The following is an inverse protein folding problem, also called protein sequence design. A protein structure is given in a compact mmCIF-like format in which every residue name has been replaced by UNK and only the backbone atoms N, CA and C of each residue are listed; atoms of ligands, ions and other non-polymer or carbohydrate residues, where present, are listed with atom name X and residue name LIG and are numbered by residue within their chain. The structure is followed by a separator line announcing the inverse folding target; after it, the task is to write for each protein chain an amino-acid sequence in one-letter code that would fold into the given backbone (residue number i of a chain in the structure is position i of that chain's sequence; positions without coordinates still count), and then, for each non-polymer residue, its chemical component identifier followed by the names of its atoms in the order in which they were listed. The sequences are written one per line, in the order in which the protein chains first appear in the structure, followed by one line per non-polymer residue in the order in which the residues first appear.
data_IF_900373606952
#
_entry.id   IF_900373606952
#
_cell.length_a   1.000
_cell.length_b   1.000
_cell.length_c   1.000
_cell.angle_alpha   90.00
_cell.angle_beta   90.00
_cell.angle_gamma   90.00
#
_symmetry.space_group_name_H-M   'P 1'
#
loop_
_entity.id
_entity.type
_entity.pdbx_description
1 polymer ?
#
# COMPACT_ATOMS: atom_id res chain seq x y z
N UNK A 1 -12.63 14.42 14.04
CA UNK A 1 -12.32 14.67 12.47
C UNK A 1 -13.66 15.05 12.10
N UNK A 2 -13.65 16.59 12.10
CA UNK A 2 -14.85 17.35 11.68
C UNK A 2 -14.38 17.97 10.21
N UNK A 3 -13.06 18.29 9.93
CA UNK A 3 -12.88 18.51 8.49
C UNK A 3 -11.32 18.42 8.13
N UNK A 4 -11.30 17.89 6.89
CA UNK A 4 -10.65 16.75 5.80
C UNK A 4 -9.92 17.76 5.04
N UNK A 5 -8.39 18.19 5.11
CA UNK A 5 -8.05 18.49 3.70
C UNK A 5 -7.16 17.42 3.16
N UNK A 6 -7.36 17.62 1.48
CA UNK A 6 -6.62 16.62 0.76
C UNK A 6 -5.78 17.45 0.00
N UNK A 7 -4.00 16.79 -0.04
CA UNK A 7 -3.20 17.06 -0.63
C UNK A 7 -2.44 16.28 -1.04
N UNK A 8 -1.58 16.67 -1.70
CA UNK A 8 -0.46 15.76 -3.16
C UNK A 8 0.96 15.94 -1.73
N UNK A 9 1.46 16.44 -1.64
CA UNK A 9 2.34 16.71 -0.66
C UNK A 9 2.30 17.31 0.31
N UNK A 10 2.44 17.38 1.64
CA UNK A 10 2.84 18.43 2.78
C UNK A 10 3.60 19.33 2.79
N UNK A 11 3.47 20.48 1.74
CA UNK A 11 4.71 21.58 1.77
C UNK A 11 3.94 22.26 3.07
N UNK A 12 5.22 23.81 2.59
CA UNK A 12 5.18 24.59 3.31
C UNK A 12 3.94 25.28 3.36
N UNK A 13 3.76 25.58 1.45
CA UNK A 13 2.45 25.69 1.37
C UNK A 13 1.18 25.74 1.57
N UNK A 14 0.79 24.13 1.72
CA UNK A 14 0.16 23.45 2.37
C UNK A 14 -0.22 24.09 3.95
N UNK A 15 0.84 24.08 4.64
CA UNK A 15 0.73 24.18 5.77
C UNK A 15 0.36 25.93 6.20
N UNK A 16 0.72 26.38 5.38
CA UNK A 16 0.29 27.94 5.59
C UNK A 16 -1.49 28.42 4.67
N UNK A 17 -1.61 27.35 4.16
CA UNK A 17 -3.21 27.05 3.51
C UNK A 17 -4.07 26.97 4.95
N UNK A 18 -3.45 26.04 5.70
CA UNK A 18 -4.17 25.24 6.85
C UNK A 18 -3.95 26.42 8.03
N UNK A 19 -2.95 26.76 8.32
CA UNK A 19 -2.54 28.11 8.67
C UNK A 19 -4.15 29.54 9.00
N UNK A 20 -4.02 29.61 7.86
CA UNK A 20 -5.00 30.38 7.34
C UNK A 20 -6.79 30.05 7.32
N UNK A 21 -6.94 28.71 7.56
CA UNK A 21 -8.23 28.02 7.50
C UNK A 21 -8.35 27.83 9.26
N UNK A 22 -7.22 28.19 10.10
CA UNK A 22 -7.31 27.76 11.32
C UNK A 22 -8.22 28.73 12.11
N UNK A 23 -7.83 29.93 11.65
CA UNK A 23 -9.01 30.97 12.27
C UNK A 23 -10.21 30.70 11.49
N UNK A 24 -10.86 29.78 11.56
CA UNK A 24 -12.29 29.47 10.79
C UNK A 24 -12.96 28.84 11.56
N UNK A 25 -14.31 29.08 12.11
CA UNK A 25 -14.97 28.44 13.30
C UNK A 25 -14.62 27.06 13.37
N UNK A 26 -14.75 26.55 12.13
CA UNK A 26 -14.21 24.88 12.00
C UNK A 26 -13.04 23.94 11.46
N UNK A 27 -12.29 24.68 12.29
CA UNK A 27 -10.76 24.18 11.37
C UNK A 27 -10.02 22.98 10.76
N UNK A 28 -9.31 22.61 10.40
CA UNK A 28 -8.92 21.30 9.37
C UNK A 28 -8.81 20.24 10.27
N UNK A 29 -8.73 19.82 11.17
CA UNK A 29 -7.85 18.41 12.19
C UNK A 29 -7.50 17.12 11.54
N UNK A 30 -7.91 17.37 9.96
CA UNK A 30 -7.56 15.73 9.62
C UNK A 30 -6.54 16.20 8.13
N UNK A 31 -5.53 16.03 7.72
CA UNK A 31 -4.61 16.14 6.54
C UNK A 31 -4.78 14.96 5.80
N UNK A 32 -5.42 14.32 4.61
CA UNK A 32 -4.95 13.01 3.96
C UNK A 32 -4.02 13.57 2.96
N UNK A 33 -3.01 13.20 2.70
CA UNK A 33 -1.63 13.33 1.52
C UNK A 33 -1.99 12.13 0.90
N UNK A 34 -1.21 12.23 -0.15
CA UNK A 34 -1.21 11.23 -1.21
C UNK A 34 0.58 10.67 -0.39
N UNK A 35 1.84 11.50 -0.56
CA UNK A 35 3.20 11.60 -0.17
C UNK A 35 3.33 11.11 1.36
N UNK A 36 4.23 10.32 1.85
CA UNK A 36 4.58 10.34 3.32
C UNK A 36 5.14 11.65 3.41
N UNK A 37 5.12 12.22 4.62
CA UNK A 37 6.05 13.51 4.87
C UNK A 37 7.04 13.08 5.69
N UNK A 38 6.64 11.45 6.19
CA UNK A 38 8.33 11.33 6.79
C UNK A 38 8.30 9.66 5.93
N UNK A 39 9.21 10.01 4.89
CA UNK A 39 9.41 8.75 4.46
C UNK A 39 10.44 7.73 4.43
N UNK A 40 11.30 8.25 5.44
CA UNK A 40 12.28 7.79 6.69
C UNK A 40 12.49 7.48 8.07
N UNK A 41 12.79 6.57 8.89
CA UNK A 41 12.58 6.72 10.05
C UNK A 41 13.15 7.70 10.80
N UNK A 42 12.46 8.45 11.46
CA UNK A 42 12.75 9.84 12.04
C UNK A 42 12.35 9.79 13.51
N UNK A 43 13.73 10.13 14.08
CA UNK A 43 13.86 10.03 15.59
C UNK A 43 13.58 11.26 16.20
N UNK A 44 13.54 12.47 16.02
CA UNK A 44 13.19 13.57 16.34
C UNK A 44 12.18 14.52 15.35
N UNK A 45 11.18 15.13 15.79
CA UNK A 45 10.71 16.53 15.52
C UNK A 45 11.08 17.63 15.88
N UNK A 46 11.99 18.31 15.01
CA UNK A 46 12.59 19.46 15.57
C UNK A 46 12.09 21.06 14.76
N UNK A 47 11.68 21.82 15.38
CA UNK A 47 10.90 23.00 14.11
C UNK A 47 12.15 23.38 13.14
N UNK A 48 11.97 23.39 12.12
CA UNK A 48 12.87 23.43 10.67
C UNK A 48 11.67 23.65 9.63
N UNK A 49 12.21 23.78 8.16
CA UNK A 49 11.77 23.81 6.64
C UNK A 49 12.02 22.04 6.78
N UNK A 50 12.67 21.27 6.97
CA UNK A 50 12.93 19.91 6.64
C UNK A 50 11.09 18.94 7.08
N UNK A 51 11.13 18.10 6.61
CA UNK A 51 9.61 17.21 6.68
C UNK A 51 9.89 17.18 7.97
N UNK A 52 10.36 16.90 9.11
CA UNK A 52 10.47 16.80 10.35
C UNK A 52 9.91 18.49 11.35
N UNK A 53 10.54 19.04 10.85
CA UNK A 53 9.86 20.89 11.10
C UNK A 53 8.24 20.79 10.59
N UNK A 54 7.73 20.17 9.61
CA UNK A 54 6.70 20.36 8.90
C UNK A 54 5.80 19.40 9.73
N UNK A 55 6.01 18.21 9.80
CA UNK A 55 5.31 17.97 11.34
C UNK A 55 5.06 18.18 12.53
N UNK A 56 6.56 18.55 13.24
CA UNK A 56 6.25 19.50 14.53
C UNK A 56 4.85 20.19 14.26
N UNK A 57 4.97 21.30 13.49
CA UNK A 57 4.06 21.91 13.32
C UNK A 57 2.64 21.26 12.85
N UNK A 58 2.53 20.48 12.71
CA UNK A 58 0.84 19.91 12.59
C UNK A 58 0.89 18.99 13.67
N UNK A 59 1.92 18.39 14.47
CA UNK A 59 1.47 17.84 15.96
C UNK A 59 1.02 19.12 16.87
N UNK A 60 1.73 20.42 16.94
CA UNK A 60 1.73 21.63 17.61
C UNK A 60 0.18 22.01 17.85
N UNK A 61 -0.07 22.00 16.16
CA UNK A 61 -1.72 22.75 16.00
C UNK A 61 -2.92 21.54 16.04
N UNK A 62 -2.42 20.43 16.22
CA UNK A 62 -3.57 19.40 16.36
C UNK A 62 -4.15 18.80 15.08
N UNK A 63 -3.59 18.93 13.75
CA UNK A 63 -3.91 18.46 13.27
C UNK A 63 -3.41 16.66 12.88
N UNK A 64 -4.43 16.26 12.82
CA UNK A 64 -3.75 14.48 12.19
C UNK A 64 -3.24 14.14 10.85
N UNK A 65 -2.13 13.26 10.55
CA UNK A 65 -1.69 13.57 9.14
C UNK A 65 -2.20 11.87 8.57
N UNK A 66 -3.11 11.47 7.60
CA UNK A 66 -2.85 10.32 6.66
C UNK A 66 -2.37 10.33 5.48
N UNK A 67 -1.53 8.90 5.47
CA UNK A 67 -1.09 8.97 4.05
C UNK A 67 -1.83 7.75 3.25
N UNK A 68 -1.68 7.99 2.07
CA UNK A 68 -2.35 6.51 1.12
C UNK A 68 -1.13 6.12 0.25
N UNK A 69 -0.39 7.47 -0.29
CA UNK A 69 0.61 6.54 -1.01
C UNK A 69 0.32 5.52 -2.09
N UNK A 70 1.11 4.22 -1.78
CA UNK A 70 0.75 2.98 -2.73
C UNK A 70 -0.04 2.15 -2.24
N UNK A 71 -0.91 2.40 -1.74
CA UNK A 71 -1.79 1.45 -0.78
C UNK A 71 -3.11 2.73 -2.13
N UNK A 72 -3.06 3.52 -3.00
CA UNK A 72 -3.85 4.24 -3.29
C UNK A 72 -3.80 3.98 -4.38
N UNK A 73 -2.29 3.58 -5.32
CA UNK A 73 -1.48 3.62 -6.41
C UNK A 73 -2.34 2.01 -6.88
N UNK A 74 -2.82 1.13 -6.19
CA UNK A 74 -3.50 -0.01 -6.13
C UNK A 74 -4.69 -0.60 -5.73
N UNK A 75 -5.41 0.49 -5.39
CA UNK A 75 -6.43 0.66 -5.14
C UNK A 75 -7.52 1.11 -6.74
N UNK A 76 -8.55 0.37 -6.64
CA UNK A 76 -9.88 0.37 -7.48
C UNK A 76 -9.96 1.95 -7.30
N UNK A 77 -10.22 2.52 -8.43
CA UNK A 77 -10.22 3.97 -9.13
C UNK A 77 -8.78 4.57 -8.12
N UNK A 78 -8.21 4.40 -8.11
CA UNK A 78 -6.62 4.47 -7.43
C UNK A 78 -6.11 5.75 -8.79
N UNK A 79 -5.00 5.74 -8.40
CA UNK A 79 -3.69 6.59 -9.05
C UNK A 79 -3.66 6.04 -10.63
N UNK A 80 -3.08 5.01 -10.73
CA UNK A 80 -3.59 4.30 -11.80
C UNK A 80 -4.60 4.38 -12.98
N UNK A 81 -5.93 4.12 -12.07
CA UNK A 81 -6.86 4.26 -13.09
C UNK A 81 -8.02 5.78 -13.34
N UNK A 82 -7.24 6.54 -12.76
CA UNK A 82 -7.79 7.82 -12.83
C UNK A 82 -6.70 7.87 -14.08
N UNK A 83 -5.32 7.65 -14.13
CA UNK A 83 -4.54 8.04 -15.08
C UNK A 83 -5.03 7.21 -16.31
N UNK A 84 -5.39 6.20 -16.36
CA UNK A 84 -5.92 5.46 -17.90
C UNK A 84 -7.38 6.22 -18.10
N UNK A 85 -8.15 6.62 -17.51
CA UNK A 85 -8.89 6.77 -17.59
C UNK A 85 -8.98 8.64 -18.09
N UNK A 86 -7.93 9.34 -17.41
CA UNK A 86 -7.82 10.68 -18.16
C UNK A 86 -7.07 10.58 -19.53
N UNK A 87 -6.78 9.56 -20.24
CA UNK A 87 -5.89 9.31 -21.39
C UNK A 87 -6.88 8.23 -22.10
N UNK A 88 -7.86 8.08 -21.70
CA UNK A 88 -9.06 7.36 -22.55
C UNK A 88 -8.72 6.63 -22.74
N UNK A 89 -8.39 5.27 -22.19
CA UNK A 89 -7.70 3.99 -22.65
C UNK A 89 -8.81 3.29 -22.42
N UNK A 90 -8.78 2.06 -23.45
CA UNK A 90 -10.16 1.13 -23.23
C UNK A 90 -9.50 -0.66 -22.54
N UNK A 91 -10.31 -1.22 -22.45
CA UNK A 91 -9.74 -2.79 -21.94
C UNK A 91 -9.09 -2.65 -20.87
N UNK A 92 -9.12 -1.68 -19.87
CA UNK A 92 -7.95 -1.49 -19.06
C UNK A 92 -8.19 -2.93 -18.05
N UNK A 93 -6.82 -2.74 -17.96
CA UNK A 93 -6.78 -3.97 -16.61
C UNK A 93 -5.38 -3.83 -15.99
N UNK A 94 -5.42 -4.48 -14.94
CA UNK A 94 -4.08 -4.33 -13.98
C UNK A 94 -2.63 -5.26 -13.95
N UNK A 95 -1.51 -4.66 -13.75
CA UNK A 95 -0.51 -5.00 -14.02
C UNK A 95 0.93 -4.37 -13.38
N UNK A 96 1.89 -5.25 -13.01
CA UNK A 96 3.01 -4.70 -12.19
C UNK A 96 2.65 -5.12 -10.70
N UNK A 97 2.97 -5.89 -10.33
CA UNK A 97 2.73 -6.39 -9.05
C UNK A 97 3.77 -6.31 -7.55
N UNK A 98 3.34 -5.57 -7.22
CA UNK A 98 3.71 -4.93 -5.71
C UNK A 98 3.96 -6.41 -4.57
N UNK A 99 5.07 -6.52 -4.03
CA UNK A 99 5.47 -7.86 -3.48
C UNK A 99 5.84 -7.35 -2.06
N UNK A 100 4.91 -7.62 -0.60
CA UNK A 100 4.68 -6.73 0.44
C UNK A 100 3.43 -7.22 0.81
N UNK A 101 3.16 -8.38 1.21
CA UNK A 101 2.01 -8.68 1.97
C UNK A 101 1.86 -8.14 3.62
N UNK A 102 1.16 -7.40 3.98
CA UNK A 102 1.24 -7.38 5.25
C UNK A 102 0.70 -7.99 6.17
N UNK A 103 0.90 -9.30 5.73
CA UNK A 103 0.27 -10.31 5.93
C UNK A 103 1.54 -11.64 6.87
N UNK A 104 0.60 -12.33 8.24
CA UNK A 104 1.45 -13.42 8.62
C UNK A 104 0.86 -14.38 8.93
N UNK A 105 1.51 -15.59 8.40
CA UNK A 105 1.00 -17.16 8.67
C UNK A 105 1.25 -17.24 10.29
N UNK A 106 0.32 -17.02 11.00
CA UNK A 106 0.16 -17.54 12.69
C UNK A 106 0.18 -19.42 12.45
N UNK A 107 0.85 -19.71 13.56
CA UNK A 107 0.76 -21.65 13.60
C UNK A 107 1.00 -21.49 14.79
N UNK A 108 0.02 -22.88 15.34
CA UNK A 108 -0.29 -22.74 16.23
C UNK A 108 0.10 -24.67 16.72
N UNK A 109 0.17 -25.46 18.02
CA UNK A 109 0.41 -27.17 18.24
C UNK A 109 -0.32 -27.33 19.25
N UNK A 110 -1.67 -27.92 19.31
CA UNK A 110 -2.70 -28.09 20.66
C UNK A 110 -3.03 -29.38 19.94
N UNK A 111 -3.30 -29.91 21.50
CA UNK A 111 -4.25 -31.32 21.66
C UNK A 111 -5.22 -31.30 20.72
N UNK A 112 -5.90 -32.74 19.91
CA UNK A 112 -6.89 -32.57 19.33
C UNK A 112 -8.49 -32.52 19.92
N UNK A 113 -8.30 -32.21 21.11
CA UNK A 113 -9.81 -32.07 21.58
C UNK A 113 -9.76 -30.78 21.99
N UNK A 114 -8.56 -29.69 21.84
CA UNK A 114 -9.21 -27.81 21.71
C UNK A 114 -8.80 -27.25 20.54
N UNK A 115 -8.29 -28.26 19.51
CA UNK A 115 -8.34 -28.06 18.19
C UNK A 115 -9.08 -26.90 17.27
N UNK A 116 -10.13 -27.35 17.96
CA UNK A 116 -11.58 -26.14 17.17
C UNK A 116 -11.48 -24.83 18.45
N UNK A 117 -11.57 -25.21 19.29
CA UNK A 117 -11.63 -23.26 20.33
C UNK A 117 -10.44 -22.64 20.14
N UNK A 118 -9.04 -23.30 19.76
CA UNK A 118 -8.13 -22.51 19.46
C UNK A 118 -8.34 -21.59 18.49
N UNK A 119 -8.75 -22.49 17.16
CA UNK A 119 -8.97 -22.33 16.00
C UNK A 119 -10.51 -20.80 16.00
N UNK A 120 -10.73 -21.38 16.54
CA UNK A 120 -12.49 -20.07 16.73
C UNK A 120 -11.83 -19.12 17.70
N UNK A 121 -11.15 -19.00 18.30
CA UNK A 121 -10.23 -18.12 19.17
C UNK A 121 -9.40 -17.03 18.23
N UNK A 122 -9.12 -17.64 17.71
CA UNK A 122 -7.85 -16.94 16.55
C UNK A 122 -8.79 -16.53 14.99
N UNK A 123 -9.81 -16.83 15.07
CA UNK A 123 -10.73 -16.39 14.23
C UNK A 123 -11.55 -15.30 14.32
N UNK A 124 -11.66 -15.57 15.70
CA UNK A 124 -12.63 -14.10 16.16
C UNK A 124 -11.58 -13.64 16.39
N UNK A 125 -10.28 -12.95 16.91
CA UNK A 125 -9.43 -12.39 16.71
C UNK A 125 -8.89 -11.94 15.51
N UNK A 126 -9.34 -12.38 14.19
CA UNK A 126 -9.33 -11.67 12.71
C UNK A 126 -8.00 -12.66 12.11
N UNK A 127 -8.16 -13.76 13.00
CA UNK A 127 -7.34 -14.83 11.72
C UNK A 127 -8.38 -15.27 10.49
N UNK A 128 -7.54 -16.14 9.58
CA UNK A 128 -8.15 -17.00 8.47
C UNK A 128 -9.25 -16.30 7.88
N UNK A 129 -9.13 -14.81 7.81
CA UNK A 129 -9.87 -13.52 6.55
C UNK A 129 -9.02 -13.97 4.82
N UNK A 130 -9.71 -14.20 4.39
CA UNK A 130 -8.92 -14.40 3.07
C UNK A 130 -10.08 -13.82 1.54
N UNK A 131 -10.18 -12.81 1.35
CA UNK A 131 -11.02 -12.51 0.34
C UNK A 131 -12.66 -12.77 1.06
N UNK A 132 -13.93 -13.46 0.71
CA UNK A 132 -14.58 -13.46 1.05
C UNK A 132 -14.81 -15.00 1.72
N UNK A 133 -13.81 -15.19 2.25
CA UNK A 133 -14.32 -16.74 3.03
C UNK A 133 -13.20 -15.88 4.69
N UNK A 134 -13.83 -16.75 5.36
CA UNK A 134 -13.51 -16.47 7.24
C UNK A 134 -12.84 -17.87 8.01
N UNK A 135 -12.30 -17.90 8.73
CA UNK A 135 -11.81 -18.45 9.38
C UNK A 135 -11.41 -19.68 9.07
N UNK A 136 -10.64 -19.48 7.78
CA UNK A 136 -9.94 -20.04 6.88
C UNK A 136 -8.55 -21.22 7.82
N UNK A 137 -8.72 -22.39 7.95
CA UNK A 137 -7.41 -23.00 8.74
C UNK A 137 -6.58 -23.99 8.05
N UNK A 138 -5.74 -24.34 8.47
CA UNK A 138 -5.20 -26.06 7.40
C UNK A 138 -4.84 -25.98 8.82
N UNK A 139 -5.03 -27.31 9.08
CA UNK A 139 -4.72 -28.71 9.89
C UNK A 139 -4.13 -29.58 9.69
N UNK A 140 -2.79 -30.17 10.47
CA UNK A 140 -2.14 -31.15 10.11
C UNK A 140 -2.21 -32.12 11.59
N UNK A 141 -2.22 -33.34 11.75
CA UNK A 141 -2.10 -33.89 12.95
C UNK A 141 -0.68 -34.75 12.44
N UNK A 142 -0.36 -34.73 14.05
CA UNK A 142 1.18 -34.71 14.45
C UNK A 142 1.48 -35.28 15.71
N UNK A 143 2.88 -35.28 16.30
CA UNK A 143 3.66 -35.64 17.52
C UNK A 143 4.09 -34.49 17.90
N UNK A 144 3.45 -34.09 19.30
CA UNK A 144 4.83 -33.17 20.13
C UNK A 144 4.97 -33.79 20.45
N UNK A 145 6.47 -33.41 21.09
CA UNK A 145 7.35 -33.97 22.29
C UNK A 145 7.95 -32.99 23.33
N UNK A 146 8.15 -33.12 24.64
CA UNK A 146 8.66 -32.18 25.73
C UNK A 146 8.96 -32.97 26.83
N UNK A 147 9.95 -32.62 27.06
CA UNK A 147 9.95 -33.15 29.22
C UNK A 147 10.09 -31.63 29.75
N UNK A 148 8.82 -31.87 30.58
CA UNK A 148 8.64 -30.95 31.55
C UNK A 148 9.80 -30.86 32.85
N UNK A 149 9.85 -29.35 32.78
CA UNK A 149 11.12 -28.75 34.41
C UNK A 149 9.93 -29.00 35.61
N UNK A 150 10.91 -29.23 36.40
CA UNK A 150 10.51 -29.59 38.02
C UNK A 150 8.87 -28.86 38.42
N UNK A 151 9.28 -27.68 37.96
CA UNK A 151 8.22 -26.36 38.01
C UNK A 151 6.68 -26.62 36.94
N UNK A 152 7.14 -26.95 35.79
CA UNK A 152 6.08 -27.19 34.97
C UNK A 152 4.33 -27.85 35.47
N UNK A 153 3.14 -27.25 35.40
CA UNK A 153 1.54 -28.21 35.34
C UNK A 153 1.43 -28.76 33.96
N UNK A 154 2.52 -30.15 33.85
CA UNK A 154 1.75 -29.91 31.83
C UNK A 154 0.11 -30.35 32.29
N UNK A 155 -0.80 -30.00 31.46
CA UNK A 155 -1.86 -30.11 30.95
C UNK A 155 -2.03 -31.70 30.81
N UNK A 156 -1.09 -32.27 29.48
CA UNK A 156 -0.90 -33.77 29.52
C UNK A 156 0.61 -33.92 29.32
N UNK A 157 0.81 -35.18 30.02
CA UNK A 157 2.24 -35.78 29.73
C UNK A 157 2.64 -35.87 31.82
N UNK A 158 3.94 -36.29 31.82
CA UNK A 158 4.80 -36.19 33.04
C UNK A 158 6.00 -35.50 33.49
N UNK A 159 5.89 -34.80 34.59
CA UNK A 159 7.32 -34.21 35.10
C UNK A 159 8.48 -34.96 35.24
N UNK A 160 9.43 -34.83 34.28
CA UNK A 160 10.58 -35.05 34.47
C UNK A 160 10.99 -36.55 33.61
N UNK A 161 9.89 -36.67 32.61
CA UNK A 161 9.58 -37.60 31.69
C UNK A 161 9.79 -37.01 29.94
N UNK A 162 10.59 -38.12 29.39
CA UNK A 162 10.48 -37.67 27.76
C UNK A 162 8.78 -38.30 27.29
N UNK A 163 7.99 -37.13 27.10
CA UNK A 163 6.52 -37.10 26.59
C UNK A 163 6.34 -37.31 25.00
N UNK A 164 5.48 -37.92 24.49
CA UNK A 164 4.77 -38.00 23.04
C UNK A 164 3.54 -37.60 23.12
N UNK A 165 2.95 -36.58 22.93
CA UNK A 165 1.01 -36.49 22.62
C UNK A 165 0.52 -36.29 21.17
N UNK A 166 -0.35 -36.58 20.83
CA UNK A 166 -1.03 -36.15 19.20
C UNK A 166 -1.56 -34.74 19.66
N UNK A 167 -1.23 -34.46 18.48
CA UNK A 167 -1.33 -32.82 18.06
C UNK A 167 -2.06 -32.17 16.92
N UNK A 168 -2.66 -31.61 16.68
CA UNK A 168 -2.71 -30.97 15.55
C UNK A 168 -1.92 -29.56 15.45
N UNK A 169 -1.19 -29.52 14.52
CA UNK A 169 -0.10 -28.40 13.92
C UNK A 169 -1.77 -26.88 12.98
N UNK A 170 -1.98 -26.45 13.57
CA UNK A 170 -2.95 -25.39 12.79
C UNK A 170 -2.67 -24.23 12.41
N UNK A 171 -2.55 -23.76 11.29
CA UNK A 171 -1.84 -22.24 10.91
C UNK A 171 -2.98 -21.59 9.71
N UNK A 172 -3.10 -20.52 10.15
CA UNK A 172 -4.18 -19.52 9.78
C UNK A 172 -3.24 -18.02 9.28
N UNK A 173 -3.65 -17.83 8.50
CA UNK A 173 -3.32 -16.08 7.51
C UNK A 173 -3.87 -15.09 8.75
N UNK A 174 -3.08 -14.25 9.27
CA UNK A 174 -3.54 -13.01 9.57
C UNK A 174 -3.13 -11.64 8.68
N UNK A 175 -3.61 -10.21 9.31
CA UNK A 175 -3.15 -9.51 8.34
C UNK A 175 -1.95 -8.76 9.72
N UNK A 176 -1.28 -8.15 8.97
CA UNK A 176 0.21 -7.41 10.09
C UNK A 176 -0.12 -7.03 11.50
N UNK A 177 -1.41 -5.85 11.36
CA UNK A 177 -1.99 -5.23 12.50
C UNK A 177 -2.83 -5.96 13.48
N UNK A 178 -3.14 -7.67 13.18
CA UNK A 178 -3.86 -7.97 13.59
C UNK A 178 -3.25 -9.54 14.50
N UNK A 179 -1.67 -9.78 14.24
CA UNK A 179 -1.19 -10.91 14.85
C UNK A 179 -0.57 -10.89 16.25
N UNK A 180 -0.77 -9.66 17.06
CA UNK A 180 -0.51 -9.93 18.19
C UNK A 180 -1.88 -9.60 19.00
N UNK A 181 -3.18 -9.30 18.45
CA UNK A 181 -4.41 -9.91 18.56
C UNK A 181 -4.63 -11.31 18.55
N UNK A 182 -4.26 -11.53 17.53
CA UNK A 182 -4.82 -12.88 17.18
C UNK A 182 -3.63 -14.05 18.31
N UNK A 183 -2.12 -13.81 18.19
CA UNK A 183 -2.03 -14.00 19.55
C UNK A 183 -2.18 -14.27 20.87
N UNK A 184 -2.57 -13.02 21.18
CA UNK A 184 -2.95 -13.04 22.57
C UNK A 184 -4.47 -13.80 22.56
N UNK A 185 -4.83 -13.92 21.58
CA UNK A 185 -6.43 -14.66 21.74
C UNK A 185 -6.49 -16.58 21.54
N UNK A 186 -4.63 -17.23 20.99
CA UNK A 186 -4.43 -17.68 20.86
C UNK A 186 -4.05 -18.80 22.05
N UNK A 187 -3.11 -17.99 22.43
CA UNK A 187 -2.95 -17.60 24.27
C UNK A 187 -3.70 -18.02 25.41
N UNK A 188 -4.79 -17.36 25.03
CA UNK A 188 -6.05 -17.27 26.14
C UNK A 188 -6.68 -18.70 25.96
N UNK A 189 -7.12 -18.91 24.75
CA UNK A 189 -7.65 -20.09 24.21
C UNK A 189 -6.71 -21.41 24.30
N UNK A 190 -5.43 -21.50 24.83
CA UNK A 190 -4.89 -22.80 24.68
C UNK A 190 -4.78 -23.45 25.90
N UNK A 191 -4.93 -24.82 26.32
CA UNK A 191 -4.68 -25.41 27.41
C UNK A 191 -3.42 -25.48 28.15
N UNK A 192 -2.72 -25.48 27.44
CA UNK A 192 -0.84 -25.63 27.93
C UNK A 192 -1.03 -23.81 28.51
N UNK A 193 0.10 -23.90 29.66
CA UNK A 193 0.69 -22.59 30.21
C UNK A 193 1.61 -21.71 29.40
N UNK A 194 1.93 -22.51 28.45
CA UNK A 194 3.34 -21.65 27.85
C UNK A 194 2.74 -22.52 26.39
N UNK A 195 2.11 -21.94 25.77
CA UNK A 195 1.18 -22.57 23.76
C UNK A 195 2.64 -22.08 23.17
N UNK A 196 3.38 -23.24 22.52
CA UNK A 196 4.65 -22.94 21.03
C UNK A 196 3.39 -22.53 20.13
N UNK A 197 3.89 -21.46 19.23
CA UNK A 197 3.26 -20.86 18.30
C UNK A 197 4.53 -20.21 18.01
N UNK A 198 4.03 -20.02 16.10
CA UNK A 198 5.47 -19.31 15.10
C UNK A 198 4.23 -18.28 14.35
N UNK A 199 5.20 -17.59 13.71
CA UNK A 199 4.57 -16.22 13.44
C UNK A 199 5.58 -16.22 11.69
N UNK A 200 4.73 -16.58 11.00
CA UNK A 200 6.06 -16.58 9.70
C UNK A 200 5.66 -15.04 8.69
N UNK A 201 6.24 -14.38 8.49
CA UNK A 201 6.14 -13.05 8.04
C UNK A 201 5.87 -13.74 6.15
N UNK A 202 4.60 -13.46 5.87
CA UNK A 202 4.47 -14.10 4.42
C UNK A 202 4.63 -12.98 3.45
N UNK A 203 5.40 -13.00 2.03
CA UNK A 203 5.41 -12.07 1.57
C UNK A 203 4.36 -12.45 -0.26
N UNK A 204 3.32 -11.63 0.02
CA UNK A 204 2.60 -11.81 -0.89
C UNK A 204 2.32 -10.70 -2.06
N UNK A 205 1.41 -11.19 -3.13
CA UNK A 205 1.17 -10.01 -4.08
C UNK A 205 0.04 -8.65 -3.02
N UNK A 206 1.00 -8.02 -2.80
CA UNK A 206 0.43 -6.61 -3.00
C UNK A 206 -0.70 -5.92 -3.47
N UNK A 207 -1.21 -5.90 -4.83
CA UNK A 207 -1.70 -5.27 -5.51
C UNK A 207 -0.84 -5.12 -6.59
N UNK A 208 -1.28 -4.79 -7.62
CA UNK A 208 -1.15 -4.55 -8.90
C UNK A 208 -0.91 -2.53 -9.42
N UNK A 209 0.05 -2.06 -9.82
CA UNK A 209 0.45 -1.02 -9.41
C UNK A 209 0.18 0.22 -10.59
N UNK A 210 0.18 -0.66 -11.47
CA UNK A 210 0.12 -0.19 -13.18
C UNK A 210 -1.27 -0.63 -13.66
N UNK A 211 -1.67 0.31 -14.79
CA UNK A 211 -2.99 -0.27 -15.29
C UNK A 211 -2.46 -0.43 -17.18
N UNK A 212 -2.83 -1.40 -17.51
CA UNK A 212 -3.03 -1.70 -19.71
C UNK A 212 -4.04 -1.85 -19.69
N UNK A 213 -4.20 -0.81 -20.85
CA UNK A 213 -5.43 -1.11 -22.13
C UNK A 213 -5.27 -0.66 -23.60
N UNK A 214 -6.06 -0.49 -24.24
CA UNK A 214 -5.59 -0.27 -25.56
C UNK A 214 -6.40 1.36 -26.09
N UNK A 215 -5.50 1.65 -27.30
CA UNK A 215 -5.44 2.79 -28.05
C UNK A 215 -4.85 2.81 -29.29
N UNK A 216 -5.59 2.93 -30.52
CA UNK A 216 -5.24 3.10 -31.25
C UNK A 216 -4.65 4.32 -32.11
N UNK A 217 -3.12 4.26 -32.12
CA UNK A 217 -2.46 6.01 -32.09
C UNK A 217 -0.92 5.54 -32.32
N UNK A 218 0.04 6.89 -32.47
CA UNK A 218 0.96 6.62 -32.60
C UNK A 218 1.75 7.37 -31.24
N UNK A 219 3.03 6.95 -31.22
CA UNK A 219 3.95 7.64 -29.84
C UNK A 219 3.89 9.19 -29.91
N UNK A 220 3.66 9.56 -30.79
CA UNK A 220 3.71 11.00 -31.33
C UNK A 220 2.57 11.92 -30.99
N UNK A 221 1.64 10.91 -31.12
CA UNK A 221 0.20 11.62 -31.27
C UNK A 221 -0.16 11.40 -29.61
N UNK A 222 0.15 10.22 -28.90
CA UNK A 222 -0.11 10.05 -27.60
C UNK A 222 0.55 10.79 -26.57
N UNK A 223 2.12 11.41 -27.14
CA UNK A 223 2.84 12.56 -26.24
C UNK A 223 2.12 13.46 -26.13
N UNK A 224 1.30 13.87 -27.48
CA UNK A 224 0.92 15.11 -27.79
C UNK A 224 -0.59 14.96 -26.63
N UNK A 225 -1.69 14.03 -26.78
CA UNK A 225 -2.57 14.28 -25.88
C UNK A 225 -1.98 13.90 -24.50
N UNK A 226 -1.25 13.35 -23.84
CA UNK A 226 -0.50 13.57 -22.86
C UNK A 226 0.30 14.49 -22.11
N UNK A 227 0.52 15.67 -23.01
CA UNK A 227 1.25 16.69 -22.92
C UNK A 227 -0.23 17.52 -22.94
N UNK A 228 -1.24 17.63 -23.23
CA UNK A 228 -2.38 18.83 -23.36
C UNK A 228 -3.23 18.09 -22.24
N UNK A 229 -3.57 16.68 -21.94
CA UNK A 229 -4.31 16.41 -20.52
C UNK A 229 -3.69 16.71 -19.37
N UNK A 230 -2.50 16.35 -19.82
CA UNK A 230 -1.89 16.59 -18.12
C UNK A 230 -1.09 17.89 -17.82
N UNK A 231 -0.96 19.12 -18.77
CA UNK A 231 -0.80 19.91 -18.58
C UNK A 231 0.97 20.19 -19.32
N UNK A 232 1.89 19.80 -19.25
CA UNK A 232 3.15 19.94 -19.12
C UNK A 232 3.88 19.18 -20.53
N UNK A 233 5.58 19.71 -20.50
CA UNK A 233 6.24 19.34 -21.28
C UNK A 233 6.70 17.71 -21.09
N UNK A 234 6.23 17.38 -22.23
CA UNK A 234 6.67 15.00 -22.00
C UNK A 234 8.04 15.07 -22.79
N UNK A 235 8.75 14.03 -22.31
CA UNK A 235 9.95 13.66 -22.61
C UNK A 235 9.46 12.21 -23.63
N UNK A 236 9.93 11.92 -24.98
CA UNK A 236 9.54 11.18 -25.19
C UNK A 236 10.76 10.24 -25.59
N UNK A 237 10.82 8.95 -25.95
CA UNK A 237 11.81 7.82 -26.14
C UNK A 237 11.00 6.70 -26.93
N UNK A 238 12.03 6.56 -28.51
CA UNK A 238 10.94 5.35 -29.00
C UNK A 238 10.03 6.33 -30.09
N UNK A 239 9.68 4.98 -30.84
CA UNK A 239 8.60 5.83 -31.92
C UNK A 239 7.91 4.11 -32.29
N UNK A 240 6.71 4.24 -33.35
CA UNK A 240 6.12 3.65 -33.70
C UNK A 240 4.63 3.69 -33.60
N UNK A 241 3.85 2.71 -34.31
CA UNK A 241 2.35 2.50 -33.94
C UNK A 241 2.18 2.31 -32.29
N UNK A 242 0.88 2.59 -31.85
CA UNK A 242 0.49 2.03 -30.58
C UNK A 242 -0.74 1.43 -30.20
N UNK A 243 -0.94 0.06 -29.89
CA UNK A 243 -2.22 -0.61 -29.66
C UNK A 243 -2.45 -0.73 -27.80
N UNK A 244 -1.11 -0.81 -27.62
CA UNK A 244 -1.23 -0.97 -26.10
C UNK A 244 -0.61 0.02 -25.13
N UNK A 245 -1.07 0.64 -24.52
CA UNK A 245 -0.65 1.37 -23.35
C UNK A 245 -0.15 1.45 -21.81
N UNK A 246 1.07 1.04 -21.26
CA UNK A 246 0.98 1.22 -19.57
C UNK A 246 0.77 2.21 -19.27
N UNK A 247 0.30 2.33 -17.71
CA UNK A 247 0.63 3.27 -17.18
C UNK A 247 1.09 3.29 -15.55
N UNK A 248 2.03 3.84 -15.02
CA UNK A 248 2.11 3.52 -13.80
C UNK A 248 2.54 5.33 -13.48
N UNK A 249 1.60 6.04 -12.57
CA UNK A 249 1.71 7.21 -12.18
C UNK A 249 3.03 7.59 -11.20
N UNK A 250 3.80 8.41 -11.43
CA UNK A 250 4.78 8.59 -10.22
C UNK A 250 5.58 7.83 -11.00
N UNK A 251 6.69 7.23 -10.13
CA UNK A 251 8.10 6.39 -10.82
C UNK A 251 8.23 4.98 -11.03
N UNK A 252 7.86 4.97 -12.02
CA UNK A 252 7.09 3.58 -12.71
C UNK A 252 8.54 2.87 -13.57
N UNK A 253 9.46 3.49 -13.27
CA UNK A 253 10.91 2.71 -14.39
C UNK A 253 11.04 1.60 -14.07
N UNK A 254 10.73 1.10 -12.85
CA UNK A 254 11.32 -0.24 -12.04
C UNK A 254 10.57 -1.65 -13.13
N UNK A 255 9.09 -0.85 -13.51
CA UNK A 255 8.43 -2.01 -13.92
C UNK A 255 8.55 -1.76 -15.64
N UNK A 256 9.40 -1.43 -16.66
CA UNK A 256 9.79 -1.64 -17.53
C UNK A 256 9.88 -3.21 -18.00
N UNK A 257 10.34 -3.97 -17.16
CA UNK A 257 10.46 -5.58 -17.75
C UNK A 257 9.72 -6.04 -17.90
N UNK A 258 8.75 -5.25 -16.98
CA UNK A 258 7.10 -6.11 -16.76
C UNK A 258 6.15 -5.50 -17.74
N UNK A 259 6.53 -4.41 -18.60
CA UNK A 259 5.64 -3.37 -19.08
C UNK A 259 6.13 -3.96 -20.76
N UNK A 260 6.97 -4.29 -20.97
CA UNK A 260 7.25 -4.19 -22.33
C UNK A 260 6.91 -5.67 -23.24
N UNK A 261 6.79 -7.08 -22.47
CA UNK A 261 6.26 -7.40 -22.86
C UNK A 261 4.53 -7.58 -22.92
N UNK A 262 3.77 -6.48 -22.72
CA UNK A 262 2.61 -6.31 -22.59
C UNK A 262 1.92 -5.30 -23.49
N UNK A 263 2.96 -4.10 -23.84
CA UNK A 263 2.46 -2.66 -24.09
C UNK A 263 3.35 -2.16 -25.41
N UNK A 264 3.11 -1.19 -25.84
CA UNK A 264 3.85 -0.58 -26.53
C UNK A 264 4.96 1.06 -25.96
N UNK A 265 4.12 1.44 -25.47
CA UNK A 265 4.22 2.06 -24.97
C UNK A 265 4.12 2.42 -22.90
N UNK A 266 5.19 2.93 -22.47
CA UNK A 266 4.72 3.23 -21.09
C UNK A 266 4.62 4.54 -20.81
N UNK A 267 3.72 5.18 -19.86
CA UNK A 267 3.36 6.94 -19.33
C UNK A 267 3.45 6.77 -18.22
N UNK A 268 4.80 7.31 -17.68
CA UNK A 268 5.06 7.06 -16.19
C UNK A 268 6.15 8.17 -15.98
N UNK A 269 6.46 8.78 -14.91
CA UNK A 269 7.27 9.94 -14.35
C UNK A 269 8.74 9.43 -14.15
N UNK A 270 9.76 10.34 -14.11
CA UNK A 270 11.22 10.00 -13.01
C UNK A 270 11.85 9.11 -14.34
N UNK A 271 12.04 8.94 -15.29
CA UNK A 271 12.77 7.63 -16.24
C UNK A 271 14.04 8.61 -16.47
N UNK A 272 15.24 8.00 -15.87
CA UNK A 272 16.18 8.63 -16.03
C UNK A 272 16.68 7.90 -17.82
N UNK A 273 18.05 8.21 -18.03
CA UNK A 273 18.37 8.29 -19.45
C UNK A 273 18.33 6.66 -19.65
N UNK A 274 19.18 5.70 -18.87
CA UNK A 274 19.57 4.28 -19.11
C UNK A 274 18.78 3.39 -18.76
N UNK A 275 17.61 3.88 -18.58
CA UNK A 275 15.82 3.08 -18.09
C UNK A 275 15.46 3.35 -19.27
N UNK A 276 15.45 4.41 -20.12
CA UNK A 276 14.57 5.11 -21.07
C UNK A 276 14.85 4.21 -22.24
N UNK A 277 17.09 3.89 -22.41
CA UNK A 277 17.12 3.16 -23.34
C UNK A 277 17.06 2.01 -23.36
N UNK A 278 17.05 1.69 -22.16
CA UNK A 278 16.41 -0.36 -21.98
C UNK A 278 15.21 -0.61 -22.12
N UNK A 279 14.25 0.51 -21.74
CA UNK A 279 12.91 -0.13 -22.96
C UNK A 279 12.78 0.05 -24.10
N UNK A 280 13.17 1.34 -24.98
CA UNK A 280 13.40 1.15 -26.16
C UNK A 280 14.32 -0.15 -26.87
N UNK A 281 15.28 -0.58 -26.27
CA UNK A 281 15.69 -1.84 -26.81
C UNK A 281 15.01 -3.12 -26.28
N UNK A 282 13.97 -3.01 -25.98
CA UNK A 282 12.61 -3.89 -25.49
C UNK A 282 11.69 -4.18 -26.30
N UNK A 283 11.86 -2.21 -27.13
CA UNK A 283 9.96 -2.55 -27.88
C UNK A 283 9.56 -1.75 -26.92
N UNK A 284 9.79 -1.21 -26.15
CA UNK A 284 9.08 -0.21 -24.93
C UNK A 284 9.31 1.26 -25.39
N UNK A 285 8.17 2.00 -25.78
CA UNK A 285 8.49 3.49 -25.69
C UNK A 285 8.23 3.71 -24.63
N UNK A 286 8.84 5.21 -23.83
CA UNK A 286 8.34 5.56 -22.83
C UNK A 286 7.72 7.19 -23.29
N UNK A 287 6.72 7.62 -22.26
CA UNK A 287 5.83 8.53 -22.32
C UNK A 287 6.42 9.48 -21.02
N UNK A 288 7.29 10.32 -20.87
CA UNK A 288 7.84 10.96 -19.28
C UNK A 288 7.08 12.76 -19.62
N UNK A 289 5.72 12.53 -18.74
CA UNK A 289 5.28 13.88 -18.64
C UNK A 289 5.59 14.64 -17.36
N UNK A 290 6.34 13.63 -16.61
CA UNK A 290 6.89 14.30 -15.22
C UNK A 290 6.04 13.51 -13.99
N UNK A 291 6.81 13.35 -13.08
CA UNK A 291 5.95 12.77 -11.65
C UNK A 291 4.92 13.19 -10.98
N UNK A 292 4.84 14.17 -10.62
CA UNK A 292 3.70 15.40 -10.18
C UNK A 292 2.28 15.12 -11.10
N UNK A 293 2.70 15.39 -12.61
CA UNK A 293 1.83 15.68 -13.76
C UNK A 293 1.11 14.15 -13.98
N UNK A 294 1.85 12.62 -13.83
CA UNK A 294 1.07 11.66 -13.78
C UNK A 294 0.29 11.14 -12.55
N UNK A 295 0.48 12.14 -11.65
CA UNK A 295 -0.23 11.55 -10.26
C UNK A 295 -1.44 12.87 -10.31
N UNK A 296 -2.03 13.84 -11.03
CA UNK A 296 -2.73 14.73 -10.94
C UNK A 296 -4.10 14.65 -10.97
N UNK A 297 -4.28 13.71 -11.67
CA UNK A 297 -5.76 12.43 -12.35
C UNK A 297 -6.19 12.05 -10.94
N UNK A 298 -5.36 10.96 -10.03
CA UNK A 298 -5.83 10.16 -9.37
C UNK A 298 -5.48 11.36 -8.01
N UNK A 299 -4.70 12.32 -7.95
CA UNK A 299 -4.82 13.26 -6.83
C UNK A 299 -6.68 13.98 -7.27
N UNK A 300 -7.11 14.26 -8.17
CA UNK A 300 -8.76 14.29 -8.09
C UNK A 300 -9.20 13.66 -7.61
N UNK A 301 -9.14 11.85 -8.30
CA UNK A 301 -9.79 11.48 -7.67
C UNK A 301 -9.87 10.46 -6.23
N UNK A 302 -8.75 11.23 -5.56
CA UNK A 302 -8.83 10.90 -3.76
C UNK A 302 -9.39 11.93 -3.53
N UNK A 303 -9.29 13.72 -3.98
CA UNK A 303 -10.70 14.31 -3.12
C UNK A 303 -12.05 14.22 -3.44
N UNK A 304 -12.08 13.68 -4.61
CA UNK A 304 -13.54 13.21 -4.99
C UNK A 304 -14.03 12.11 -4.09
N UNK A 305 -12.92 11.10 -3.81
CA UNK A 305 -13.63 10.39 -2.52
C UNK A 305 -13.05 10.63 -1.16
N UNK A 306 -12.66 11.37 -0.98
CA UNK A 306 -12.56 12.18 0.69
C UNK A 306 -13.85 12.84 0.71
N UNK A 307 -14.22 13.82 -0.13
CA UNK A 307 -15.63 14.56 -0.05
C UNK A 307 -16.87 14.04 -0.06
N UNK A 308 -16.63 12.94 -0.67
CA UNK A 308 -18.19 12.40 -0.43
C UNK A 308 -18.63 11.91 1.40
N UNK A 309 -17.35 11.71 1.92
CA UNK A 309 -17.69 11.10 3.58
C UNK A 309 -17.64 12.40 4.37
N UNK A 310 -17.12 13.55 4.20
CA UNK A 310 -17.02 14.73 5.22
C UNK A 310 -16.89 16.09 4.35
N UNK A 311 -16.89 17.31 4.95
CA UNK A 311 -16.29 18.17 4.63
C UNK A 311 -15.00 18.47 4.51
N UNK A 312 -14.70 18.62 3.37
CA UNK A 312 -13.27 18.39 2.43
C UNK A 312 -13.29 19.76 1.60
N UNK A 313 -11.67 19.85 2.25
CA UNK A 313 -11.11 21.59 1.70
C UNK A 313 -9.91 20.47 0.33
N UNK A 314 -9.94 21.09 -0.70
CA UNK A 314 -9.22 21.20 -1.72
C UNK A 314 -7.86 21.60 -2.04
N UNK A 315 -6.92 20.64 -1.42
CA UNK A 315 -5.43 21.57 -1.32
C UNK A 315 -4.64 20.22 -2.43
N UNK A 316 -5.04 19.69 -3.53
CA UNK A 316 -4.81 19.62 -4.67
C UNK A 316 -3.86 19.86 -5.32
N UNK A 317 -4.16 21.16 -5.86
CA UNK A 317 -3.99 22.05 -6.38
C UNK A 317 -2.68 23.14 -6.48
N UNK A 318 -2.35 22.72 -5.13
CA UNK A 318 -0.76 23.21 -4.35
C UNK A 318 -0.30 22.20 -5.33
N UNK A 319 0.90 23.60 -6.16
CA UNK A 319 2.08 22.48 -7.17
C UNK A 319 3.17 21.95 -6.01
N UNK A 320 2.98 20.66 -5.81
CA UNK A 320 3.89 19.77 -5.14
C UNK A 320 5.50 19.92 -5.88
N UNK A 321 5.33 20.08 -6.72
CA UNK A 321 6.85 20.02 -8.03
C UNK A 321 7.79 20.83 -7.20
N UNK A 322 8.79 20.51 -7.35
CA UNK A 322 9.82 21.18 -7.35
C UNK A 322 10.84 21.68 -8.16
N UNK A 323 10.32 21.40 -9.56
CA UNK A 323 10.54 21.72 -10.26
C UNK A 323 9.87 23.34 -11.26
N UNK A 324 10.58 24.09 -11.08
CA UNK A 324 9.88 25.24 -12.55
C UNK A 324 9.57 25.04 -13.87
N UNK A 325 8.73 25.20 -14.42
CA UNK A 325 8.24 24.46 -15.87
C UNK A 325 9.13 26.16 -16.43
N UNK A 326 9.98 26.25 -17.42
CA UNK A 326 10.74 27.16 -17.62
C UNK A 326 10.20 27.19 -19.20
#
# INVERSE_FOLDING_TARGET
VTKVAVCHEVTDAVLEALASEALAADPVDLVVAYHPLLFKETRSLVASSRPSGRAFRLVRDGIALAVVHTAFDVASGGMADALAAELGMGDVRSFGPLWGSERAKVVTFVPESFADDVADAMAGAGAGTIGEYAACSFRVAGTGTFIPGPNASPTMGETGVFNREPEVRIEMVAAAGKVDAVAAALIAAHPYEEPAFDVYDRRGEAGMIGRVGRLDTTVDELAAVVGDRLGGAVRVAGSGHVESVAVIPGSGSAFIGSAAPIADVLVTGDVGHHRARDAVSRGLAIIDPGHAETEQPGMRALYAAVSTMTETIDFTAIDPSPWRRA
#
